data_IF_845704000453
#
_entry.id   IF_845704000453
#
_cell.length_a   1.000
_cell.length_b   1.000
_cell.length_c   1.000
_cell.angle_alpha   90.00
_cell.angle_beta   90.00
_cell.angle_gamma   90.00
#
_symmetry.space_group_name_H-M   'P 1'
#
loop_
_entity.id
_entity.type
_entity.pdbx_description
1 polymer ?
#
# COMPACT_ATOMS: atom_id res chain seq x y z
N UNK A 1 -0.44 1.41 -11.39
CA UNK A 1 0.20 1.51 -10.13
C UNK A 1 -0.32 2.47 -8.86
N UNK A 2 -0.44 2.34 -7.69
CA UNK A 2 -1.22 3.10 -6.56
C UNK A 2 -0.57 4.06 -6.13
N UNK A 3 -0.84 5.42 -5.51
CA UNK A 3 -0.40 6.34 -5.08
C UNK A 3 -0.45 5.84 -3.18
N UNK A 4 0.79 5.90 -2.40
CA UNK A 4 0.98 5.71 -1.28
C UNK A 4 1.40 6.94 -0.58
N UNK A 5 0.32 7.58 0.30
CA UNK A 5 0.53 8.59 0.64
C UNK A 5 1.21 8.60 2.50
N UNK A 6 1.90 9.51 3.28
CA UNK A 6 1.99 9.68 4.09
C UNK A 6 1.80 10.21 5.41
N UNK A 7 1.00 10.41 6.29
CA UNK A 7 -0.01 11.66 7.19
C UNK A 7 1.07 12.42 7.90
N UNK A 8 1.35 13.55 7.47
CA UNK A 8 2.37 14.63 8.07
C UNK A 8 1.93 14.89 9.89
N UNK A 9 0.68 14.22 10.20
CA UNK A 9 0.68 14.55 11.56
C UNK A 9 0.95 12.86 12.50
N UNK A 10 0.96 11.93 11.77
CA UNK A 10 1.03 10.80 12.21
C UNK A 10 2.17 9.89 12.15
N UNK A 11 2.59 9.78 10.83
CA UNK A 11 3.64 9.05 9.73
C UNK A 11 2.79 7.80 9.69
N UNK A 12 1.31 8.11 9.68
CA UNK A 12 0.96 6.51 9.41
C UNK A 12 0.72 6.82 7.70
N UNK A 13 1.24 5.43 6.74
CA UNK A 13 1.11 5.87 5.25
C UNK A 13 -0.37 4.97 5.19
N UNK A 14 -1.07 5.50 4.28
CA UNK A 14 -2.20 5.31 3.68
C UNK A 14 -2.92 5.07 2.09
N UNK A 15 -3.29 4.74 1.56
CA UNK A 15 -3.90 5.19 0.16
C UNK A 15 -5.17 5.99 0.33
N UNK A 16 -5.21 6.98 -0.43
CA UNK A 16 -6.44 7.77 -0.44
C UNK A 16 -6.79 7.64 -2.04
N UNK A 17 -7.64 6.87 -2.20
CA UNK A 17 -8.21 6.79 -3.73
C UNK A 17 -8.74 7.74 -4.40
N UNK A 18 -7.84 8.57 -5.07
CA UNK A 18 -8.01 9.57 -5.44
C UNK A 18 -9.73 10.34 -5.94
N UNK A 19 -10.59 9.30 -6.15
CA UNK A 19 -12.32 9.68 -6.38
C UNK A 19 -12.97 9.66 -4.52
N UNK A 20 -12.05 8.93 -3.90
CA UNK A 20 -13.07 8.85 -3.06
C UNK A 20 -13.09 9.98 -1.97
N UNK A 21 -14.46 9.44 -1.50
CA UNK A 21 -15.51 10.73 -0.85
C UNK A 21 -15.74 10.03 0.31
N UNK A 22 -15.24 10.20 1.57
CA UNK A 22 -15.96 9.48 2.87
C UNK A 22 -17.34 10.95 2.70
N UNK A 23 -18.16 10.40 3.80
CA UNK A 23 -19.21 11.09 4.07
C UNK A 23 -19.15 12.49 4.63
N UNK A 24 -18.01 12.76 5.00
CA UNK A 24 -17.65 14.02 5.68
C UNK A 24 -16.94 14.72 4.69
N UNK A 25 -16.54 14.04 3.50
CA UNK A 25 -15.86 15.31 2.40
C UNK A 25 -14.72 13.75 1.45
N UNK A 26 -14.10 14.52 0.33
CA UNK A 26 -12.88 14.33 -0.22
C UNK A 26 -11.54 13.76 0.89
N UNK A 27 -11.11 12.24 0.28
CA UNK A 27 -10.15 12.05 1.09
C UNK A 27 -8.82 13.18 1.39
N UNK A 28 -8.26 13.40 2.32
CA UNK A 28 -7.07 14.27 2.20
C UNK A 28 -5.73 13.95 1.54
N UNK A 29 -4.87 14.37 0.81
CA UNK A 29 -3.76 13.62 0.71
C UNK A 29 -2.71 14.28 1.83
N UNK A 30 -3.07 14.93 2.82
CA UNK A 30 -2.39 15.68 4.09
C UNK A 30 -2.52 14.63 5.18
N UNK A 31 -3.83 14.58 5.35
CA UNK A 31 -4.06 13.42 6.69
C UNK A 31 -4.97 12.35 6.33
N UNK A 32 -4.11 11.13 6.97
CA UNK A 32 -5.15 9.60 7.26
C UNK A 32 -6.96 10.11 7.29
N UNK A 33 -7.84 9.34 7.73
CA UNK A 33 -8.92 9.64 7.89
C UNK A 33 -9.13 9.81 9.14
N UNK A 34 -8.26 9.41 9.87
CA UNK A 34 -8.61 9.47 11.48
C UNK A 34 -7.75 10.87 11.69
N UNK A 35 -6.78 11.31 11.66
CA UNK A 35 -6.41 12.36 11.55
C UNK A 35 -6.91 13.60 10.93
N UNK A 36 -7.43 13.21 9.76
CA UNK A 36 -8.31 14.23 8.93
C UNK A 36 -10.04 14.81 10.50
N UNK A 37 -10.69 13.18 10.71
CA UNK A 37 -11.43 13.53 11.23
C UNK A 37 -11.82 14.73 12.56
N UNK A 38 -10.18 14.05 13.05
CA UNK A 38 -9.79 14.80 14.58
C UNK A 38 -9.46 16.48 14.31
N UNK A 39 -8.58 16.87 12.98
CA UNK A 39 -8.84 18.09 12.77
C UNK A 39 -9.72 18.58 12.48
N UNK A 40 -10.80 17.98 11.44
CA UNK A 40 -12.19 18.92 11.38
C UNK A 40 -12.92 19.01 13.17
N UNK A 41 -12.64 17.91 13.83
CA UNK A 41 -13.51 18.23 14.67
C UNK A 41 -12.95 19.29 15.85
N UNK A 42 -11.62 19.23 15.77
CA UNK A 42 -11.26 20.62 15.91
C UNK A 42 -11.03 22.04 15.20
N UNK A 43 -12.01 21.84 14.23
CA UNK A 43 -11.98 22.85 13.90
C UNK A 43 -10.81 23.72 12.66
N UNK A 44 -10.14 22.85 12.61
CA UNK A 44 -8.89 22.57 11.68
C UNK A 44 -9.29 22.71 10.20
N UNK A 45 -9.22 23.55 9.31
CA UNK A 45 -9.63 22.99 7.96
C UNK A 45 -8.15 22.49 7.22
N UNK A 46 -7.79 21.63 6.45
CA UNK A 46 -6.71 21.32 5.61
C UNK A 46 -7.04 22.90 4.32
N UNK A 47 -5.81 23.12 4.50
CA UNK A 47 -5.42 24.16 3.11
C UNK A 47 -5.21 23.94 2.10
N UNK A 48 -6.50 24.46 0.63
CA UNK A 48 -6.44 23.53 -0.15
C UNK A 48 -5.43 23.90 -1.38
N UNK A 49 -4.87 24.76 -0.89
CA UNK A 49 -3.11 24.76 -1.73
C UNK A 49 -2.58 23.80 -1.60
N UNK A 50 -2.04 23.32 -0.15
CA UNK A 50 -1.17 22.48 0.15
C UNK A 50 -1.68 20.84 0.06
N UNK A 51 -3.04 20.39 -0.07
CA UNK A 51 -3.69 19.48 -0.85
C UNK A 51 -3.02 19.46 -2.14
N UNK A 52 -3.40 20.16 -3.32
CA UNK A 52 -3.40 20.17 -4.70
C UNK A 52 -1.78 19.93 -5.03
N UNK A 53 -1.26 20.68 -3.79
CA UNK A 53 0.98 20.66 -4.25
C UNK A 53 0.74 19.33 -3.82
N UNK A 54 0.13 18.39 -2.90
CA UNK A 54 0.59 17.08 -2.62
C UNK A 54 0.59 16.13 -3.59
N UNK A 55 -0.92 16.16 -4.49
CA UNK A 55 -1.23 15.67 -5.04
C UNK A 55 -0.86 15.63 -6.24
N UNK A 56 0.05 17.07 -6.82
CA UNK A 56 0.39 17.25 -7.87
C UNK A 56 2.07 16.62 -7.77
N UNK A 57 2.78 16.73 -7.04
CA UNK A 57 3.50 15.77 -6.25
C UNK A 57 3.55 14.63 -6.66
N UNK A 58 2.60 13.92 -6.18
CA UNK A 58 2.67 12.36 -6.09
C UNK A 58 2.34 12.37 -7.72
N UNK A 59 1.31 12.91 -8.03
CA UNK A 59 1.48 12.45 -9.96
C UNK A 59 2.43 12.75 -10.36
N UNK A 60 3.28 13.52 -10.39
CA UNK A 60 4.64 13.49 -11.18
C UNK A 60 5.53 12.78 -10.85
N UNK A 61 5.99 12.46 -9.54
CA UNK A 61 6.22 11.39 -8.96
C UNK A 61 6.19 9.71 -9.66
N UNK A 62 4.52 9.94 -9.95
CA UNK A 62 4.49 8.43 -10.37
C UNK A 62 4.89 8.47 -11.80
N UNK A 63 4.47 10.01 -12.59
CA UNK A 63 5.30 9.89 -14.12
C UNK A 63 6.72 9.40 -14.07
N UNK A 64 7.65 9.79 -13.16
CA UNK A 64 8.81 9.88 -13.40
C UNK A 64 9.03 8.52 -13.50
N UNK A 65 8.68 7.47 -12.15
CA UNK A 65 8.86 6.40 -12.36
C UNK A 65 8.15 5.41 -13.57
N UNK A 66 7.02 5.95 -13.82
CA UNK A 66 6.54 5.26 -15.56
C UNK A 66 7.47 5.39 -16.46
N UNK A 67 8.12 6.58 -16.67
CA UNK A 67 9.04 6.97 -17.69
C UNK A 67 10.49 6.26 -17.03
N UNK A 68 10.89 6.15 -15.80
CA UNK A 68 12.20 5.15 -16.38
C UNK A 68 11.72 3.87 -17.26
N UNK A 69 13.83 3.75 -17.87
CA UNK A 69 13.23 2.92 -19.01
C UNK A 69 13.69 1.50 -18.28
N UNK A 70 12.79 0.88 -18.18
CA UNK A 70 13.16 -0.56 -17.73
C UNK A 70 14.04 -1.56 -18.64
N UNK A 71 15.32 -0.96 -17.82
CA UNK A 71 16.78 -1.25 -18.26
C UNK A 71 16.42 -3.19 -18.28
N UNK A 72 16.21 -4.01 -18.93
CA UNK A 72 16.05 -5.19 -19.17
C UNK A 72 16.92 -5.56 -18.03
N UNK A 73 16.30 -6.55 -16.97
CA UNK A 73 17.26 -6.79 -15.75
C UNK A 73 17.80 -8.41 -16.40
N UNK A 74 19.36 -8.09 -16.53
CA UNK A 74 19.87 -8.95 -16.83
C UNK A 74 20.92 -8.99 -15.72
N UNK A 75 20.61 -10.54 -15.30
CA UNK A 75 20.87 -10.85 -14.35
C UNK A 75 20.39 -10.91 -12.71
N UNK A 76 19.23 -10.69 -12.77
CA UNK A 76 18.72 -11.62 -11.38
C UNK A 76 18.58 -12.79 -11.74
N UNK A 77 19.68 -13.66 -11.66
CA UNK A 77 19.37 -14.78 -11.22
C UNK A 77 18.88 -15.24 -10.07
N UNK A 78 17.22 -15.99 -10.99
CA UNK A 78 16.50 -16.88 -10.13
C UNK A 78 17.11 -17.28 -9.00
N UNK A 79 17.53 -17.12 -8.20
CA UNK A 79 18.18 -18.48 -7.07
C UNK A 79 16.86 -18.40 -6.34
N UNK A 80 16.39 -19.79 -6.76
CA UNK A 80 15.25 -20.37 -6.02
C UNK A 80 15.51 -21.15 -5.38
N UNK A 81 15.70 -21.04 -3.91
CA UNK A 81 15.91 -22.07 -2.81
C UNK A 81 16.00 -23.52 -3.48
N UNK A 82 16.92 -24.45 -3.84
CA UNK A 82 16.75 -25.40 -4.57
C UNK A 82 15.75 -26.33 -4.48
N UNK A 83 14.43 -26.71 -4.84
CA UNK A 83 13.28 -27.12 -4.54
C UNK A 83 13.93 -29.03 -4.19
N UNK A 84 13.95 -29.39 -2.97
CA UNK A 84 14.77 -31.37 -2.83
C UNK A 84 14.05 -31.83 -3.47
N UNK A 85 14.51 -32.78 -4.36
CA UNK A 85 14.07 -33.70 -5.54
C UNK A 85 13.03 -34.36 -4.67
N UNK A 86 11.61 -34.68 -5.46
CA UNK A 86 10.55 -35.14 -5.13
C UNK A 86 10.51 -36.57 -5.00
N UNK A 87 11.93 -37.49 -4.67
CA UNK A 87 12.28 -39.02 -4.69
C UNK A 87 12.47 -38.95 -3.07
N UNK A 88 11.96 -37.98 -2.03
CA UNK A 88 12.12 -38.37 -0.67
C UNK A 88 11.04 -38.60 -0.26
N UNK A 89 9.44 -38.08 -0.87
CA UNK A 89 8.06 -38.61 -0.42
C UNK A 89 7.93 -40.06 -0.50
N UNK A 90 8.87 -40.75 0.24
CA UNK A 90 8.68 -42.23 0.41
C UNK A 90 8.28 -42.27 2.22
N UNK A 91 6.98 -42.18 2.08
CA UNK A 91 5.88 -42.82 2.85
C UNK A 91 6.84 -43.74 4.83
N UNK A 92 5.97 -42.81 5.46
CA UNK A 92 5.53 -43.08 6.99
C UNK A 92 5.01 -41.75 7.74
N UNK A 93 4.01 -41.66 8.21
CA UNK A 93 2.83 -42.77 8.85
C UNK A 93 1.82 -42.31 9.14
N UNK A 94 0.78 -42.51 9.30
CA UNK A 94 -1.18 -42.59 9.74
C UNK A 94 -1.08 -41.83 11.02
N UNK A 95 -2.52 -41.29 10.51
CA UNK A 95 -3.58 -40.47 11.84
C UNK A 95 -3.04 -38.89 11.88
N UNK A 96 -4.34 -38.11 11.80
CA UNK A 96 -4.71 -36.80 12.04
C UNK A 96 -5.36 -36.34 11.76
N UNK A 97 -6.54 -36.26 12.78
CA UNK A 97 -7.87 -36.27 12.60
C UNK A 97 -8.70 -34.82 12.18
N UNK A 98 -9.65 -34.61 11.66
CA UNK A 98 -10.32 -33.42 11.28
C UNK A 98 -11.56 -33.38 12.84
N UNK A 99 -11.10 -32.03 13.46
CA UNK A 99 -12.00 -31.69 14.42
C UNK A 99 -12.82 -30.64 13.35
N UNK A 100 -14.14 -30.56 13.25
CA UNK A 100 -14.89 -29.57 13.33
C UNK A 100 -14.88 -28.03 13.89
N UNK A 101 -14.94 -26.88 13.53
CA UNK A 101 -15.46 -26.00 14.72
C UNK A 101 -16.99 -25.81 14.10
N UNK A 102 -17.63 -26.06 15.46
CA UNK A 102 -19.07 -25.47 15.83
C UNK A 102 -18.89 -23.75 16.53
#
# INVERSE_FOLDING_TARGET
MRLVFECVECGGHYLPPEDMRYPEGPASPVWCSDCQSAKRAAGVREDPLLARVALAAARAALARHAAEPVEPAAGRGDVRPSRPPLSRRARSGPGGVRSKLG
#
